data_IF_777468349363
#
_entry.id   IF_777468349363
#
_cell.length_a   1.000
_cell.length_b   1.000
_cell.length_c   1.000
_cell.angle_alpha   90.00
_cell.angle_beta   90.00
_cell.angle_gamma   90.00
#
_symmetry.space_group_name_H-M   'P 1'
#
loop_
_entity.id
_entity.type
_entity.pdbx_description
1 polymer ?
#
# COMPACT_ATOMS: atom_id res chain seq x y z
N UNK A 1 9.07 -60.43 40.09
CA UNK A 1 9.59 -59.76 38.92
C UNK A 1 8.18 -59.19 38.60
N UNK A 2 8.17 -57.53 39.12
CA UNK A 2 7.25 -56.55 38.54
C UNK A 2 7.30 -56.33 37.06
N UNK A 3 6.39 -56.43 36.20
CA UNK A 3 5.95 -55.23 35.23
C UNK A 3 5.13 -54.99 34.73
N UNK A 4 4.68 -53.41 35.82
CA UNK A 4 3.69 -52.46 35.49
C UNK A 4 3.44 -52.10 34.06
N UNK A 5 2.63 -52.49 33.49
CA UNK A 5 2.86 -51.81 32.24
C UNK A 5 1.76 -50.38 32.19
N UNK A 6 2.12 -49.66 32.59
CA UNK A 6 1.62 -48.05 32.42
C UNK A 6 0.50 -48.21 31.03
N UNK A 7 -0.80 -48.30 31.21
CA UNK A 7 -1.74 -47.59 29.86
C UNK A 7 -1.37 -46.43 29.84
N UNK A 8 -0.53 -46.17 28.32
CA UNK A 8 -0.15 -45.19 27.83
C UNK A 8 -1.31 -44.91 26.67
N UNK A 9 -2.26 -45.05 26.96
CA UNK A 9 -3.93 -44.96 25.93
C UNK A 9 -4.75 -44.28 26.91
N UNK A 10 -4.88 -43.04 26.28
CA UNK A 10 -5.52 -41.97 27.35
C UNK A 10 -5.68 -40.68 26.63
N UNK A 11 -5.04 -40.50 25.50
CA UNK A 11 -5.23 -39.33 25.19
C UNK A 11 -6.29 -39.43 23.85
N UNK A 12 -7.38 -39.20 24.13
CA UNK A 12 -8.49 -38.75 22.87
C UNK A 12 -7.65 -38.74 21.76
N UNK A 13 -8.00 -39.13 20.48
CA UNK A 13 -7.54 -38.85 19.13
C UNK A 13 -8.70 -37.47 18.84
N UNK A 14 -9.58 -37.18 19.24
CA UNK A 14 -10.52 -36.13 18.77
C UNK A 14 -9.61 -34.45 19.85
N UNK A 15 -8.78 -34.52 20.89
CA UNK A 15 -7.93 -33.83 21.00
C UNK A 15 -6.68 -33.03 20.16
N UNK A 16 -6.95 -33.89 19.44
CA UNK A 16 -5.33 -33.67 18.36
C UNK A 16 -5.98 -32.78 16.89
N UNK A 17 -7.65 -32.91 16.62
CA UNK A 17 -8.32 -32.71 15.99
C UNK A 17 -9.35 -31.70 15.92
N UNK A 18 -8.98 -30.92 17.32
CA UNK A 18 -9.44 -29.64 17.91
C UNK A 18 -8.96 -28.57 16.27
N UNK A 19 -9.71 -28.17 15.26
CA UNK A 19 -9.40 -27.38 14.28
C UNK A 19 -9.25 -25.61 15.08
N UNK A 20 -8.50 -25.13 14.79
CA UNK A 20 -8.59 -23.98 15.34
C UNK A 20 -9.59 -23.04 15.75
N UNK A 21 -10.70 -22.85 16.61
CA UNK A 21 -11.72 -22.03 16.37
C UNK A 21 -11.84 -20.90 14.90
N UNK A 22 -12.67 -21.60 14.08
CA UNK A 22 -12.74 -20.50 12.82
C UNK A 22 -12.53 -19.21 13.29
N UNK A 23 -11.36 -18.36 13.73
CA UNK A 23 -11.48 -16.64 13.80
C UNK A 23 -12.65 -16.37 13.05
N UNK A 24 -13.63 -15.89 13.35
CA UNK A 24 -14.14 -14.74 12.58
C UNK A 24 -13.37 -13.45 11.96
N UNK A 25 -13.04 -13.76 10.52
CA UNK A 25 -12.64 -12.94 10.11
C UNK A 25 -12.90 -11.37 10.48
N UNK A 26 -11.23 -10.81 10.88
CA UNK A 26 -11.02 -9.60 11.28
C UNK A 26 -11.96 -8.77 10.58
N UNK A 27 -12.73 -7.67 10.95
CA UNK A 27 -13.24 -6.85 10.34
C UNK A 27 -12.35 -5.61 9.50
N UNK A 28 -12.54 -5.66 8.31
CA UNK A 28 -11.87 -5.10 7.22
C UNK A 28 -11.09 -3.51 8.16
N UNK A 29 -9.99 -3.22 7.88
CA UNK A 29 -9.20 -2.16 7.97
C UNK A 29 -10.15 -0.96 7.70
N UNK A 30 -10.28 -0.21 8.46
CA UNK A 30 -11.03 1.11 8.08
C UNK A 30 -9.97 2.34 6.65
N UNK A 31 -8.59 1.85 6.53
CA UNK A 31 -8.04 2.62 5.70
C UNK A 31 -7.32 1.46 5.27
N UNK A 32 -7.17 0.92 3.93
CA UNK A 32 -6.01 -0.19 3.46
C UNK A 32 -5.99 0.54 2.05
N UNK A 33 -4.66 0.78 1.33
CA UNK A 33 -3.99 1.29 0.50
C UNK A 33 -3.46 0.38 -0.48
N UNK A 34 -3.58 -0.25 -1.60
CA UNK A 34 -2.66 -0.79 -2.04
C UNK A 34 -2.27 -0.29 -3.02
N UNK A 35 -0.85 -0.77 -3.52
CA UNK A 35 0.05 0.18 -5.12
C UNK A 35 0.56 -0.84 -5.83
N UNK A 36 0.19 -0.88 -6.95
CA UNK A 36 1.07 -1.68 -8.11
C UNK A 36 0.88 -1.16 -9.26
N UNK A 37 2.38 -1.10 -9.77
CA UNK A 37 3.74 -2.10 -9.02
C UNK A 37 4.11 -1.07 -7.93
N UNK A 38 4.79 -1.91 -7.14
CA UNK A 38 5.07 -1.24 -5.79
C UNK A 38 6.54 -0.47 -5.58
N UNK A 39 6.91 -0.49 -6.86
CA UNK A 39 7.90 0.67 -7.15
C UNK A 39 8.51 1.06 -8.64
N UNK A 40 8.59 1.93 -8.76
CA UNK A 40 9.01 2.50 -10.45
C UNK A 40 10.34 2.39 -10.65
N UNK A 41 10.66 2.39 -11.80
CA UNK A 41 12.05 2.15 -12.36
C UNK A 41 12.40 3.15 -13.95
N UNK A 42 13.26 3.54 -13.88
CA UNK A 42 13.31 4.67 -15.15
C UNK A 42 14.82 4.91 -15.60
N UNK A 43 15.45 5.32 -16.52
CA UNK A 43 16.33 5.70 -16.75
C UNK A 43 17.01 6.91 -17.22
N UNK A 44 18.37 7.18 -17.40
CA UNK A 44 18.78 9.11 -17.44
C UNK A 44 17.99 9.55 -18.12
N UNK A 45 17.65 9.05 -19.42
CA UNK A 45 16.99 9.77 -20.19
C UNK A 45 15.31 10.10 -19.83
N UNK A 46 14.98 9.98 -19.32
CA UNK A 46 13.54 9.90 -18.18
C UNK A 46 12.72 8.86 -18.35
N UNK A 47 11.41 8.83 -18.79
CA UNK A 47 10.39 7.59 -18.79
C UNK A 47 9.06 8.29 -18.05
N UNK A 48 8.06 6.86 -18.20
CA UNK A 48 6.94 7.19 -17.67
C UNK A 48 6.19 5.60 -16.85
N UNK A 49 5.85 6.01 -15.79
CA UNK A 49 5.64 4.79 -14.91
C UNK A 49 3.95 5.24 -14.63
N UNK A 50 2.93 4.37 -14.59
CA UNK A 50 1.53 4.22 -14.70
C UNK A 50 1.59 3.11 -13.06
N UNK A 51 0.86 3.66 -11.64
CA UNK A 51 0.66 2.71 -11.01
C UNK A 51 -0.84 2.82 -10.50
N UNK A 52 -1.11 1.99 -10.65
CA UNK A 52 -2.59 1.67 -9.59
C UNK A 52 -2.93 1.45 -7.97
N UNK A 53 -3.26 2.70 -7.92
CA UNK A 53 -3.88 2.79 -6.33
C UNK A 53 -5.57 1.85 -5.94
N UNK A 54 -5.73 1.49 -5.22
CA UNK A 54 -6.30 0.42 -4.77
C UNK A 54 -6.97 0.62 -2.91
N UNK A 55 -8.22 1.02 -2.55
CA UNK A 55 -8.48 1.25 -2.02
C UNK A 55 -9.62 -0.42 -1.59
N UNK A 56 -8.57 -1.08 -0.44
CA UNK A 56 -8.97 -2.42 0.19
C UNK A 56 -9.78 -2.18 1.20
N UNK A 57 -9.94 -1.04 1.72
CA UNK A 57 -10.59 -0.26 3.01
C UNK A 57 -11.67 -0.44 3.19
N UNK A 58 -12.24 -0.21 4.24
CA UNK A 58 -13.89 0.01 4.09
C UNK A 58 -14.27 1.36 3.82
N UNK A 59 -13.88 2.78 4.22
CA UNK A 59 -14.04 3.70 4.32
C UNK A 59 -13.42 4.31 3.15
N UNK A 60 -14.11 5.45 3.01
CA UNK A 60 -13.37 6.76 1.52
C UNK A 60 -12.06 7.71 2.17
N UNK A 61 -11.39 7.01 1.18
CA UNK A 61 -9.82 8.09 1.95
C UNK A 61 -9.73 8.98 0.60
N UNK A 62 -9.26 9.82 1.20
CA UNK A 62 -8.46 11.26 0.37
C UNK A 62 -6.55 10.56 0.68
N UNK A 63 -6.37 11.15 -0.62
CA UNK A 63 -4.69 11.23 -0.40
C UNK A 63 -3.85 12.29 -0.91
N UNK A 64 -2.33 12.41 -0.58
CA UNK A 64 -2.09 13.57 -0.94
C UNK A 64 -0.74 13.07 -1.76
N UNK A 65 -0.07 13.06 -2.57
CA UNK A 65 1.19 12.51 -3.24
C UNK A 65 2.09 14.07 -3.03
N UNK A 66 3.30 13.05 -2.27
CA UNK A 66 4.44 13.83 -2.15
C UNK A 66 5.58 12.99 -2.80
N UNK A 67 6.54 14.04 -3.99
CA UNK A 67 7.72 13.06 -4.55
C UNK A 67 8.52 14.45 -3.90
N UNK A 68 10.23 13.31 -3.94
CA UNK A 68 11.60 14.09 -2.94
C UNK A 68 12.14 14.85 -4.13
N UNK A 69 11.70 14.75 -5.06
CA UNK A 69 12.11 15.36 -6.28
C UNK A 69 11.24 16.09 -7.65
N UNK A 70 10.79 17.43 -7.11
CA UNK A 70 9.79 18.25 -8.20
C UNK A 70 10.29 18.53 -9.30
N UNK A 71 11.63 18.71 -9.43
CA UNK A 71 11.79 18.95 -10.40
C UNK A 71 12.59 17.79 -11.86
N UNK A 72 12.70 17.25 -11.30
CA UNK A 72 12.87 15.78 -12.28
C UNK A 72 11.39 14.91 -12.25
N UNK A 73 10.70 15.21 -11.11
CA UNK A 73 9.15 14.11 -11.35
C UNK A 73 8.19 14.99 -11.51
N UNK A 74 7.16 14.54 -12.16
CA UNK A 74 5.46 15.05 -12.61
C UNK A 74 5.11 13.90 -12.27
N UNK A 75 3.89 13.96 -11.40
CA UNK A 75 3.08 12.81 -10.78
C UNK A 75 1.46 13.66 -10.74
N UNK A 76 0.68 12.92 -11.65
CA UNK A 76 -0.49 13.32 -11.60
C UNK A 76 -2.09 11.82 -11.58
N UNK A 77 -2.49 12.03 -10.62
CA UNK A 77 -2.89 13.17 -9.34
C UNK A 77 -2.43 13.33 -8.31
N UNK A 78 -2.34 14.67 -8.10
CA UNK A 78 -1.69 15.26 -6.59
C UNK A 78 -2.92 15.01 -5.58
N UNK A 79 -3.63 15.26 -5.50
CA UNK A 79 -4.96 15.16 -4.66
C UNK A 79 -5.53 14.26 -5.28
N UNK A 80 -6.69 13.31 -4.83
CA UNK A 80 -7.76 12.54 -5.26
C UNK A 80 -8.60 12.11 -3.64
N UNK A 81 -10.04 11.45 -4.04
CA UNK A 81 -10.81 10.54 -3.13
C UNK A 81 -10.58 9.26 -3.91
N UNK A 82 -10.27 8.47 -3.24
CA UNK A 82 -10.29 6.81 -3.45
C UNK A 82 -11.43 6.33 -3.15
N UNK A 83 -12.58 6.16 -3.74
CA UNK A 83 -14.08 5.37 -3.01
C UNK A 83 -13.22 3.73 -2.07
N UNK A 84 -14.44 3.44 -1.10
CA UNK A 84 -14.02 1.74 -0.78
C UNK A 84 -14.06 1.35 -2.05
N UNK A 85 -13.09 -0.07 -2.04
CA UNK A 85 -13.03 -0.83 -3.42
C UNK A 85 -12.88 0.16 -4.55
N UNK A 86 -12.74 0.68 -5.01
CA UNK A 86 -12.16 1.73 -6.21
C UNK A 86 -10.41 1.54 -6.02
N UNK A 87 -10.83 1.49 -7.82
CA UNK A 87 -9.02 1.89 -7.91
C UNK A 87 -8.75 3.02 -8.91
N UNK A 88 -7.51 3.81 -9.01
CA UNK A 88 -7.37 4.58 -9.68
C UNK A 88 -5.90 4.76 -9.80
N UNK A 89 -5.56 5.43 -11.34
CA UNK A 89 -4.29 5.54 -12.00
C UNK A 89 -3.90 6.35 -11.89
N UNK A 90 -2.32 6.24 -11.24
CA UNK A 90 -1.20 7.31 -11.02
C UNK A 90 0.08 7.23 -11.75
N UNK A 91 0.03 8.52 -12.42
CA UNK A 91 1.17 8.78 -13.30
C UNK A 91 2.20 9.43 -12.80
N UNK A 92 3.33 8.74 -13.37
CA UNK A 92 4.58 9.29 -12.78
C UNK A 92 5.72 9.67 -13.86
N UNK A 93 6.09 10.97 -14.49
CA UNK A 93 6.78 10.72 -15.38
C UNK A 93 8.22 10.94 -14.65
N UNK A 94 9.17 10.82 -15.44
CA UNK A 94 10.37 11.91 -14.81
C UNK A 94 11.00 12.32 -16.68
N UNK A 95 11.59 12.90 -15.77
CA UNK A 95 12.60 14.05 -17.24
C UNK A 95 13.97 13.87 -17.43
N UNK A 96 14.55 14.12 -18.08
CA UNK A 96 15.79 13.14 -18.35
C UNK A 96 16.80 14.26 -16.96
N UNK A 97 18.07 13.48 -16.49
CA UNK A 97 18.88 14.29 -15.35
C UNK A 97 19.37 13.05 -14.65
N UNK A 98 20.16 13.91 -13.59
CA UNK A 98 20.87 12.51 -12.89
C UNK A 98 20.46 11.59 -12.12
N UNK A 99 21.00 10.29 -12.55
CA UNK A 99 20.66 9.01 -11.58
C UNK A 99 20.73 9.60 -10.20
N UNK A 100 19.98 9.29 -9.37
CA UNK A 100 19.72 9.47 -8.17
C UNK A 100 18.59 8.19 -7.38
N UNK A 101 18.30 8.07 -6.35
CA UNK A 101 17.07 7.05 -5.63
C UNK A 101 16.69 8.31 -5.03
N UNK A 102 15.37 8.58 -5.67
CA UNK A 102 14.17 9.25 -5.18
C UNK A 102 13.24 8.42 -4.78
N UNK A 103 12.01 9.01 -4.17
CA UNK A 103 10.65 8.42 -3.41
C UNK A 103 9.77 9.12 -3.42
N UNK A 104 8.65 8.42 -4.03
CA UNK A 104 7.01 8.91 -3.56
C UNK A 104 6.24 8.40 -2.81
N UNK A 105 6.41 9.44 -1.55
CA UNK A 105 5.03 8.98 -0.69
C UNK A 105 3.54 9.86 -0.81
N UNK A 106 3.16 8.33 -0.78
CA UNK A 106 1.34 8.78 -0.63
C UNK A 106 0.87 8.50 0.81
N UNK A 107 0.90 9.77 0.87
CA UNK A 107 -0.25 10.22 2.66
C UNK A 107 -1.59 10.36 2.34
N UNK A 108 -2.33 9.01 3.17
CA UNK A 108 -3.75 9.45 2.64
C UNK A 108 -4.31 9.06 4.43
N UNK A 109 -5.99 9.34 4.45
CA UNK A 109 -6.65 9.17 5.47
C UNK A 109 -7.84 9.83 4.85
N UNK A 110 -8.80 9.09 6.08
CA UNK A 110 -10.00 9.00 6.44
C UNK A 110 -10.54 10.01 5.64
N UNK A 111 -12.34 10.19 4.53
CA UNK A 111 -12.83 11.53 4.06
C UNK A 111 -14.25 11.35 4.28
N UNK A 112 -14.76 12.31 4.52
CA UNK A 112 -16.45 12.37 4.18
C UNK A 112 -16.52 12.37 2.89
N UNK A 113 -18.04 11.58 2.77
CA UNK A 113 -19.15 11.36 1.80
C UNK A 113 -19.41 12.51 1.19
N UNK A 114 -19.96 13.61 1.83
CA UNK A 114 -20.39 14.94 1.16
C UNK A 114 -18.77 15.98 1.10
N UNK A 115 -17.64 15.53 1.34
CA UNK A 115 -16.39 16.50 0.60
C UNK A 115 -16.64 16.35 -1.44
N UNK A 116 -16.21 17.43 -1.24
CA UNK A 116 -15.90 17.37 -3.09
C UNK A 116 -14.51 17.80 -2.90
N UNK A 117 -14.12 18.57 -2.39
CA UNK A 117 -12.83 19.31 -2.70
C UNK A 117 -11.57 18.43 -1.82
N UNK A 118 -11.00 17.69 -2.96
CA UNK A 118 -9.96 16.47 -1.69
C UNK A 118 -8.35 17.66 -1.25
N UNK A 119 -8.12 18.54 -1.33
CA UNK A 119 -7.12 19.37 -1.25
C UNK A 119 -7.76 19.80 0.39
N UNK A 120 -9.11 20.33 0.31
CA UNK A 120 -9.15 21.17 1.99
C UNK A 120 -9.70 19.63 2.75
N UNK A 121 -10.72 18.91 2.39
CA UNK A 121 -10.33 17.55 3.04
C UNK A 121 -8.87 16.71 3.47
N UNK A 122 -8.14 17.24 2.94
CA UNK A 122 -6.76 16.94 3.21
C UNK A 122 -6.12 17.76 4.64
N UNK A 123 -6.84 18.76 4.60
CA UNK A 123 -5.91 19.81 5.57
C UNK A 123 -7.11 19.62 6.75
N UNK A 124 -7.75 18.80 6.69
CA UNK A 124 -8.87 18.59 7.79
C UNK A 124 -7.78 17.71 8.96
N UNK A 125 -7.79 17.78 10.36
CA UNK A 125 -7.41 16.67 11.21
C UNK A 125 -7.37 15.56 11.01
N UNK A 126 -6.79 15.09 11.40
CA UNK A 126 -6.96 13.01 11.13
C UNK A 126 -5.66 12.08 10.95
N UNK A 127 -6.17 11.10 11.40
CA UNK A 127 -5.01 10.02 11.33
C UNK A 127 -4.55 10.09 10.04
N UNK A 128 -3.09 10.12 9.59
CA UNK A 128 -2.61 10.02 8.38
C UNK A 128 -1.52 8.78 8.58
N UNK A 129 -2.53 7.67 7.62
CA UNK A 129 -1.41 6.96 7.01
C UNK A 129 -0.38 7.11 5.72
N UNK A 130 0.44 6.41 5.55
CA UNK A 130 1.55 6.65 4.56
C UNK A 130 1.99 5.45 4.05
N UNK A 131 2.19 5.48 2.30
CA UNK A 131 3.13 4.63 1.48
C UNK A 131 3.66 5.05 0.95
N UNK A 132 4.93 4.74 1.00
CA UNK A 132 6.37 4.64 -0.10
C UNK A 132 6.13 3.98 -1.28
N UNK A 133 6.68 4.34 -2.49
CA UNK A 133 6.88 3.96 -3.63
C UNK A 133 8.08 4.38 -3.50
N UNK A 134 9.38 3.57 -3.84
CA UNK A 134 10.32 4.22 -4.70
C UNK A 134 10.40 4.38 -5.95
N UNK A 135 11.57 5.17 -6.24
CA UNK A 135 11.93 5.72 -7.74
C UNK A 135 13.05 5.42 -7.85
N UNK A 136 13.50 4.33 -8.66
CA UNK A 136 14.57 4.02 -9.14
C UNK A 136 15.26 3.99 -10.26
N UNK A 137 16.26 4.96 -10.46
CA UNK A 137 16.80 5.03 -11.68
C UNK A 137 18.06 4.33 -11.91
N UNK A 138 18.20 3.67 -13.14
CA UNK A 138 19.26 2.78 -13.90
C UNK A 138 20.02 3.98 -15.13
N UNK A 139 21.51 3.58 -14.84
CA UNK A 139 22.39 4.16 -15.69
C UNK A 139 22.32 3.52 -16.84
N UNK A 140 22.41 4.18 -18.01
CA UNK A 140 22.53 3.07 -19.72
C UNK A 140 24.23 2.97 -19.68
N UNK A 141 24.57 1.82 -19.30
CA UNK A 141 26.24 1.78 -19.98
C UNK A 141 25.69 1.81 -21.36
N UNK A 142 26.35 2.06 -22.43
CA UNK A 142 26.40 2.49 -23.69
C UNK A 142 27.62 1.28 -23.86
N UNK A 143 27.54 -0.22 -24.37
CA UNK A 143 28.39 -0.77 -24.83
C UNK A 143 28.50 -1.38 -26.36
#
# INVERSE_FOLDING_TARGET
MDKSIKRFCQVDPMEFFAYPPKEAPLPPPALDLHVYPPFAEFIEFGGASKHVLTNAGSSRMVFKVKCSNNSLFKVSPVYSFLDSGASMDLQILRQEGPTRNDKLIIMYKEAKRSEKDPKKSFENEGVTAKKVIPLITRDVEET
#
